data_IF_478155315966
#
_entry.id   IF_478155315966
#
_cell.length_a   1.000
_cell.length_b   1.000
_cell.length_c   1.000
_cell.angle_alpha   90.00
_cell.angle_beta   90.00
_cell.angle_gamma   90.00
#
_symmetry.space_group_name_H-M   'P 1'
#
loop_
_entity.id
_entity.type
_entity.pdbx_description
1 polymer ?
#
# COMPACT_ATOMS: atom_id res chain seq x y z
N UNK A 1 -2.75 -11.25 28.06
CA UNK A 1 -2.02 -12.11 27.18
C UNK A 1 -2.10 -11.11 25.96
N UNK A 2 -0.95 -10.42 25.06
CA UNK A 2 -1.14 -9.98 23.15
C UNK A 2 -1.85 -11.07 22.72
N UNK A 3 -2.90 -10.72 22.15
CA UNK A 3 -3.60 -11.86 21.57
C UNK A 3 -2.51 -11.99 20.20
N UNK A 4 -2.26 -13.08 19.90
CA UNK A 4 -1.08 -13.35 18.78
C UNK A 4 -1.55 -13.17 17.69
N UNK A 5 -0.61 -12.22 16.63
CA UNK A 5 -1.09 -12.15 15.33
C UNK A 5 -1.71 -13.73 14.74
N UNK A 6 -3.10 -13.38 14.20
CA UNK A 6 -3.59 -14.48 13.49
C UNK A 6 -4.07 -15.23 14.48
N UNK A 7 -4.55 -14.79 15.48
CA UNK A 7 -5.77 -15.03 16.16
C UNK A 7 -7.21 -15.72 15.62
N UNK A 8 -7.56 -14.76 15.30
CA UNK A 8 -8.77 -14.71 14.66
C UNK A 8 -8.94 -15.39 13.22
N UNK A 9 -10.35 -16.02 13.27
CA UNK A 9 -10.61 -16.70 11.65
C UNK A 9 -10.57 -15.58 10.51
N UNK A 10 -10.93 -14.55 10.86
CA UNK A 10 -10.95 -13.30 9.85
C UNK A 10 -9.76 -12.72 9.12
N UNK A 11 -8.76 -12.82 10.35
CA UNK A 11 -7.51 -12.32 10.24
C UNK A 11 -6.48 -13.62 9.23
N UNK A 12 -6.77 -14.71 9.62
CA UNK A 12 -6.23 -15.54 9.18
C UNK A 12 -7.08 -15.82 7.15
N UNK A 13 -8.17 -15.48 7.50
CA UNK A 13 -8.53 -15.65 6.05
C UNK A 13 -8.18 -14.07 5.81
N UNK A 14 -8.25 -13.15 5.85
CA UNK A 14 -7.40 -11.65 5.25
C UNK A 14 -6.26 -12.46 4.25
N UNK A 15 -4.94 -12.74 5.01
CA UNK A 15 -4.13 -12.74 4.94
C UNK A 15 -4.36 -13.93 3.80
N UNK A 16 -4.52 -15.07 4.22
CA UNK A 16 -5.06 -16.40 2.78
C UNK A 16 -5.53 -15.91 1.85
N UNK A 17 -6.21 -15.11 1.68
CA UNK A 17 -7.13 -14.46 0.80
C UNK A 17 -5.70 -13.89 -0.35
N UNK A 18 -4.68 -12.95 0.09
CA UNK A 18 -4.09 -12.46 -0.51
C UNK A 18 -3.08 -13.47 -0.95
N UNK A 19 -2.82 -14.25 0.38
CA UNK A 19 -1.74 -14.82 -0.45
C UNK A 19 -1.91 -16.08 -1.53
N UNK A 20 -3.06 -16.36 -1.77
CA UNK A 20 -3.24 -17.48 -2.27
C UNK A 20 -3.44 -16.64 -4.17
N UNK A 21 -4.29 -15.42 -3.51
CA UNK A 21 -4.78 -14.92 -5.04
C UNK A 21 -2.86 -14.37 -5.65
N UNK A 22 -2.00 -13.91 -4.96
CA UNK A 22 -0.62 -13.39 -4.90
C UNK A 22 0.08 -14.47 -5.71
N UNK A 23 -0.24 -15.63 -5.44
CA UNK A 23 0.29 -17.22 -6.27
C UNK A 23 -0.31 -17.38 -7.58
N UNK A 24 -1.68 -17.13 -7.39
CA UNK A 24 -2.70 -17.34 -8.71
C UNK A 24 -2.62 -16.09 -10.06
N UNK A 25 -2.29 -15.41 -9.47
CA UNK A 25 -1.68 -14.21 -10.08
C UNK A 25 -0.64 -13.61 -10.70
N UNK A 26 0.79 -14.12 -9.67
CA UNK A 26 1.93 -14.79 -10.58
C UNK A 26 1.89 -15.90 -11.55
N UNK A 27 1.58 -16.81 -11.08
CA UNK A 27 1.51 -17.59 -11.80
C UNK A 27 0.78 -17.65 -13.36
N UNK A 28 -0.25 -17.27 -13.16
CA UNK A 28 -0.56 -16.66 -14.63
C UNK A 28 -0.01 -15.89 -15.16
N UNK A 29 0.07 -14.45 -15.02
CA UNK A 29 1.49 -13.57 -15.38
C UNK A 29 3.01 -13.83 -15.69
N UNK A 30 3.20 -14.87 -15.24
CA UNK A 30 4.74 -15.76 -15.55
C UNK A 30 4.37 -16.77 -16.20
N UNK A 31 3.16 -17.17 -16.79
CA UNK A 31 2.69 -18.66 -18.03
C UNK A 31 3.09 -17.48 -19.33
N UNK A 32 2.12 -16.03 -19.23
CA UNK A 32 2.47 -15.49 -20.04
C UNK A 32 3.17 -15.02 -20.71
N UNK A 33 4.02 -14.62 -19.41
CA UNK A 33 5.57 -14.18 -19.85
C UNK A 33 6.48 -15.12 -20.15
N UNK A 34 6.29 -16.22 -20.24
CA UNK A 34 7.09 -17.29 -20.77
C UNK A 34 6.89 -17.64 -22.08
N UNK A 35 5.55 -18.03 -21.99
CA UNK A 35 4.82 -18.19 -23.48
C UNK A 35 5.25 -17.34 -24.53
N UNK A 36 5.09 -16.18 -23.77
CA UNK A 36 5.76 -15.07 -25.38
C UNK A 36 7.38 -14.87 -25.39
N UNK A 37 7.78 -15.57 -24.52
CA UNK A 37 9.71 -15.38 -24.43
C UNK A 37 10.22 -16.21 -25.22
N UNK A 38 9.00 -17.43 -25.25
CA UNK A 38 9.68 -18.82 -26.33
C UNK A 38 9.40 -18.09 -27.69
N UNK A 39 8.87 -17.18 -28.20
CA UNK A 39 8.64 -16.70 -29.39
C UNK A 39 9.17 -15.30 -29.78
N UNK A 40 9.74 -14.40 -28.77
CA UNK A 40 9.78 -13.14 -29.15
C UNK A 40 10.56 -12.48 -28.20
N UNK A 41 12.00 -11.63 -28.67
CA UNK A 41 12.26 -11.18 -27.38
C UNK A 41 12.07 -9.91 -27.13
N UNK A 42 12.07 -9.32 -25.80
CA UNK A 42 11.91 -8.48 -25.21
C UNK A 42 12.25 -6.80 -25.46
N UNK A 43 12.02 -6.51 -26.75
CA UNK A 43 12.48 -5.36 -26.92
C UNK A 43 11.39 -4.30 -28.10
N UNK A 44 11.55 -3.52 -28.36
CA UNK A 44 10.40 -2.50 -28.32
C UNK A 44 9.36 -2.64 -27.41
N UNK A 45 7.96 -2.73 -28.14
CA UNK A 45 6.49 -2.91 -27.38
C UNK A 45 6.54 -4.27 -26.34
N UNK A 46 7.31 -4.71 -26.76
CA UNK A 46 6.99 -6.66 -26.00
C UNK A 46 7.92 -6.12 -24.69
N UNK A 47 8.49 -5.14 -24.47
CA UNK A 47 8.99 -4.73 -23.00
C UNK A 47 7.83 -4.75 -21.97
N UNK A 48 6.56 -4.48 -22.56
CA UNK A 48 5.26 -4.19 -21.91
C UNK A 48 4.56 -5.87 -21.07
N UNK A 49 5.52 -6.56 -21.09
CA UNK A 49 4.86 -7.64 -20.72
C UNK A 49 5.90 -7.71 -19.46
N UNK A 50 7.64 -7.78 -19.11
CA UNK A 50 8.18 -7.98 -18.33
C UNK A 50 7.80 -6.96 -17.23
N UNK A 51 6.92 -5.43 -17.67
CA UNK A 51 6.73 -4.57 -16.98
C UNK A 51 5.67 -4.92 -15.90
N UNK A 52 4.61 -5.50 -16.78
CA UNK A 52 3.36 -6.07 -16.38
C UNK A 52 4.03 -7.34 -15.06
N UNK A 53 4.77 -8.36 -15.43
CA UNK A 53 5.06 -9.37 -14.63
C UNK A 53 6.02 -8.53 -13.11
N UNK A 54 6.60 -7.65 -13.30
CA UNK A 54 7.53 -6.66 -12.57
C UNK A 54 6.53 -5.93 -11.66
N UNK A 55 5.66 -5.00 -12.08
CA UNK A 55 4.53 -4.72 -11.27
C UNK A 55 3.72 -5.57 -10.52
N UNK A 56 2.82 -6.22 -11.32
CA UNK A 56 2.46 -7.35 -10.16
C UNK A 56 2.89 -8.01 -8.95
N UNK A 57 4.52 -8.55 -9.32
CA UNK A 57 5.22 -9.37 -8.72
C UNK A 57 5.55 -8.25 -7.23
N UNK A 58 5.65 -6.88 -7.68
CA UNK A 58 5.68 -5.27 -6.94
C UNK A 58 4.48 -5.13 -6.07
N UNK A 59 3.34 -5.44 -6.20
CA UNK A 59 2.31 -5.32 -6.11
C UNK A 59 1.53 -6.31 -5.13
N UNK A 60 2.04 -7.57 -5.28
CA UNK A 60 1.40 -8.36 -4.37
C UNK A 60 2.52 -8.80 -3.24
N UNK A 61 3.79 -8.18 -3.42
CA UNK A 61 4.57 -8.15 -2.04
C UNK A 61 3.88 -7.30 -1.69
N UNK A 62 4.10 -5.82 -1.74
CA UNK A 62 3.67 -4.89 -0.86
C UNK A 62 2.22 -5.02 -0.32
N UNK A 63 1.20 -5.51 -1.07
CA UNK A 63 0.13 -5.68 -0.24
C UNK A 63 0.07 -6.79 0.89
N UNK A 64 0.44 -8.29 0.90
CA UNK A 64 1.48 -9.13 1.84
C UNK A 64 1.83 -8.62 2.75
N UNK A 65 2.92 -7.46 2.60
CA UNK A 65 3.81 -7.02 3.96
C UNK A 65 2.62 -5.81 4.76
N UNK A 66 1.95 -4.98 3.46
CA UNK A 66 1.01 -4.39 4.31
C UNK A 66 -0.20 -4.78 4.88
N UNK A 67 -0.56 -5.94 4.57
CA UNK A 67 -2.09 -6.61 5.23
C UNK A 67 -1.05 -7.05 6.48
N UNK A 68 0.01 -7.83 6.46
CA UNK A 68 0.65 -8.36 7.79
C UNK A 68 1.19 -7.37 8.98
N UNK A 69 1.57 -6.00 8.20
CA UNK A 69 1.61 -4.86 9.13
C UNK A 69 0.09 -4.59 9.85
N UNK A 70 -0.60 -3.83 8.93
CA UNK A 70 -1.85 -3.11 9.37
C UNK A 70 -2.66 -4.58 9.93
N UNK A 71 -2.38 -5.61 9.89
CA UNK A 71 -3.27 -6.87 11.29
C UNK A 71 -2.15 -6.94 12.45
N UNK A 72 -1.22 -6.65 12.55
CA UNK A 72 -0.02 -6.30 13.80
C UNK A 72 -0.27 -5.34 14.61
N UNK A 73 -0.67 -4.46 13.60
CA UNK A 73 -0.69 -2.95 14.78
C UNK A 73 -1.92 -2.93 14.74
N UNK A 74 -3.52 -3.72 13.79
CA UNK A 74 -4.38 -3.13 14.43
C UNK A 74 -4.96 -2.23 13.47
N UNK A 75 -4.51 -1.86 12.49
CA UNK A 75 -4.41 -0.65 11.63
C UNK A 75 -5.67 -0.51 10.75
N UNK A 76 -6.67 0.00 11.34
CA UNK A 76 -7.95 0.40 10.18
C UNK A 76 -7.46 1.27 9.07
N UNK A 77 -6.85 2.36 9.02
CA UNK A 77 -6.27 3.04 8.02
C UNK A 77 -5.96 2.30 6.84
N UNK A 78 -4.69 1.39 7.59
CA UNK A 78 -4.24 0.48 6.65
C UNK A 78 -4.94 -0.28 5.87
N UNK A 79 -5.99 -1.02 6.72
CA UNK A 79 -6.72 -1.67 5.85
C UNK A 79 -7.97 -1.10 4.93
N UNK A 80 -7.56 0.04 5.00
CA UNK A 80 -8.87 1.24 3.97
C UNK A 80 -8.09 0.77 2.83
N UNK A 81 -6.35 1.25 3.33
CA UNK A 81 -5.78 1.47 2.18
C UNK A 81 -5.15 0.55 1.50
N UNK A 82 -5.59 -0.70 2.16
CA UNK A 82 -5.30 -2.00 0.96
C UNK A 82 -6.25 -2.09 0.11
N UNK A 83 -7.61 -2.31 0.90
CA UNK A 83 -9.23 -2.64 0.09
C UNK A 83 -8.85 -1.56 -1.53
N UNK A 84 -8.59 -0.02 -1.35
CA UNK A 84 -8.64 1.08 -2.49
C UNK A 84 -7.43 0.18 -3.25
N UNK A 85 -6.36 -0.03 -2.72
CA UNK A 85 -5.17 -0.37 -3.92
C UNK A 85 -5.53 -1.71 -4.39
N UNK A 86 -6.12 -2.75 -3.47
CA UNK A 86 -6.33 -4.02 -4.25
C UNK A 86 -7.18 -3.50 -5.67
N UNK A 87 -8.82 -2.90 -5.31
CA UNK A 87 -9.51 -2.50 -6.40
C UNK A 87 -8.81 -1.52 -7.50
N UNK A 88 -7.46 -0.75 -7.15
CA UNK A 88 -6.78 -0.59 -8.11
C UNK A 88 -6.43 -1.47 -9.10
N UNK A 89 -5.78 -2.77 -8.52
CA UNK A 89 -5.35 -4.14 -8.81
C UNK A 89 -6.27 -4.56 -10.10
N UNK A 90 -7.29 -4.32 -9.50
CA UNK A 90 -8.09 -4.74 -10.70
C UNK A 90 -8.28 -3.92 -11.32
N UNK A 91 -8.72 -3.14 -11.50
CA UNK A 91 -8.76 -2.16 -12.87
C UNK A 91 -7.41 -2.43 -13.80
N UNK A 92 -6.30 -2.13 -12.86
CA UNK A 92 -4.69 -2.52 -13.67
C UNK A 92 -4.70 -3.78 -14.58
N UNK A 93 -5.18 -4.76 -13.92
CA UNK A 93 -5.10 -6.26 -14.56
C UNK A 93 -6.26 -6.03 -15.24
N UNK A 94 -7.09 -5.00 -16.03
CA UNK A 94 -7.85 -4.83 -17.29
C UNK A 94 -7.15 -4.34 -18.24
N UNK A 95 -6.36 -3.44 -17.57
CA UNK A 95 -5.78 -2.25 -18.68
C UNK A 95 -4.29 -3.50 -19.01
N UNK A 96 -3.90 -4.18 -18.31
CA UNK A 96 -2.88 -5.08 -18.76
C UNK A 96 -3.56 -6.18 -19.90
N UNK A 97 -4.51 -6.32 -20.10
CA UNK A 97 -5.01 -7.04 -21.04
C UNK A 97 -4.54 -6.31 -22.84
N UNK A 98 -5.76 -5.01 -22.49
CA UNK A 98 -5.57 -4.35 -23.98
C UNK A 98 -4.08 -4.19 -24.18
N UNK A 99 -3.28 -3.60 -23.66
CA UNK A 99 -1.78 -3.66 -23.16
C UNK A 99 -0.97 -4.35 -24.06
N UNK A 100 -1.26 -5.82 -23.63
CA UNK A 100 -0.40 -7.08 -23.82
C UNK A 100 -1.29 -6.93 -25.26
N UNK A 101 -2.00 -7.27 -25.57
CA UNK A 101 -3.33 -7.32 -26.89
C UNK A 101 -2.53 -6.65 -27.83
N UNK A 102 -2.24 -5.12 -27.51
CA UNK A 102 -1.73 -3.79 -28.43
C UNK A 102 -0.38 -4.39 -28.58
N UNK A 103 0.50 -4.74 -27.85
CA UNK A 103 1.94 -5.29 -27.87
C UNK A 103 1.86 -6.76 -28.88
N UNK A 104 1.23 -7.87 -28.57
CA UNK A 104 1.09 -8.91 -29.80
C UNK A 104 0.91 -8.14 -30.82
N UNK A 105 -0.59 -7.83 -31.25
CA UNK A 105 -0.64 -7.58 -32.45
C UNK A 105 -0.62 -6.55 -33.42
N UNK A 106 0.55 -5.14 -33.14
CA UNK A 106 0.67 -4.11 -33.37
C UNK A 106 2.17 -4.12 -33.17
N UNK A 107 3.05 -5.25 -32.98
CA UNK A 107 4.28 -4.64 -32.82
C UNK A 107 5.31 -4.10 -33.73
N UNK A 108 5.51 -2.44 -33.19
CA UNK A 108 6.23 -1.82 -34.15
C UNK A 108 7.87 -2.08 -33.59
N UNK A 109 8.36 -2.29 -34.64
CA UNK A 109 10.14 -2.78 -34.93
C UNK A 109 10.25 -4.30 -34.32
N UNK A 110 9.45 -5.06 -34.34
CA UNK A 110 10.33 -7.03 -33.99
C UNK A 110 10.97 -7.25 -35.16
N UNK A 111 11.73 -7.48 -35.00
CA UNK A 111 12.91 -8.50 -35.97
C UNK A 111 12.52 -10.19 -35.76
N UNK A 112 12.09 -10.60 -34.27
CA UNK A 112 11.09 -11.64 -34.25
C UNK A 112 9.92 -11.50 -33.81
N UNK A 113 8.61 -11.43 -34.85
CA UNK A 113 7.53 -10.81 -34.26
C UNK A 113 6.47 -11.98 -34.00
N UNK A 114 5.73 -11.72 -33.30
CA UNK A 114 5.14 -12.98 -32.30
C UNK A 114 3.98 -13.50 -33.91
N UNK A 115 4.02 -14.99 -33.65
CA UNK A 115 2.92 -15.55 -34.99
C UNK A 115 1.40 -15.33 -34.26
N UNK A 116 0.66 -15.63 -35.71
CA UNK A 116 -0.89 -14.84 -35.61
C UNK A 116 -1.57 -15.58 -34.77
N UNK A 117 -1.37 -16.64 -33.62
CA UNK A 117 -1.80 -17.24 -32.69
C UNK A 117 -1.87 -17.04 -31.49
N UNK A 118 -0.55 -16.48 -31.15
CA UNK A 118 -0.08 -16.22 -29.98
C UNK A 118 -1.11 -15.78 -28.79
N UNK A 119 -1.52 -14.43 -29.34
CA UNK A 119 -2.22 -13.80 -28.47
C UNK A 119 -3.61 -14.94 -28.02
N UNK A 120 -4.45 -15.57 -29.13
CA UNK A 120 -5.05 -16.55 -28.30
C UNK A 120 -5.33 -17.49 -27.41
N UNK A 121 -3.37 -18.08 -27.63
CA UNK A 121 -2.71 -18.54 -26.75
C UNK A 121 -2.75 -18.06 -24.99
N UNK A 122 -2.49 -17.09 -24.91
CA UNK A 122 -1.98 -16.26 -23.82
C UNK A 122 -3.31 -15.44 -23.06
N UNK A 123 -4.36 -15.46 -23.67
CA UNK A 123 -5.45 -14.90 -23.58
C UNK A 123 -6.17 -14.97 -22.54
N UNK A 124 -6.54 -16.83 -22.27
CA UNK A 124 -7.32 -17.16 -21.15
C UNK A 124 -6.38 -17.07 -19.67
N UNK A 125 -5.06 -17.05 -19.77
CA UNK A 125 -4.06 -16.40 -18.17
C UNK A 125 -4.70 -15.08 -17.86
N UNK A 126 -4.45 -14.05 -19.28
CA UNK A 126 -4.37 -13.00 -18.87
C UNK A 126 -6.10 -12.62 -18.33
N UNK A 127 -7.25 -13.23 -18.53
CA UNK A 127 -8.77 -13.45 -18.49
C UNK A 127 -8.63 -13.66 -16.71
N UNK A 128 -8.25 -14.67 -16.68
CA UNK A 128 -7.75 -15.40 -15.37
C UNK A 128 -7.18 -14.12 -14.25
N UNK A 129 -6.69 -13.53 -14.42
CA UNK A 129 -5.82 -12.11 -13.44
C UNK A 129 -7.06 -11.51 -13.01
N UNK A 130 -7.93 -10.98 -13.83
CA UNK A 130 -8.94 -9.78 -13.16
C UNK A 130 -9.96 -10.48 -12.45
N UNK A 131 -9.96 -11.57 -12.98
CA UNK A 131 -11.14 -12.33 -12.83
C UNK A 131 -10.89 -13.18 -10.74
N UNK A 132 -9.94 -13.83 -10.57
CA UNK A 132 -9.08 -13.50 -9.11
C UNK A 132 -9.17 -12.76 -8.47
N UNK A 133 -8.52 -11.63 -8.49
CA UNK A 133 -8.72 -9.98 -8.28
C UNK A 133 -10.03 -9.71 -7.63
N UNK A 134 -10.55 -9.52 -8.33
CA UNK A 134 -12.14 -9.09 -8.20
C UNK A 134 -12.49 -10.10 -7.20
N UNK A 135 -12.73 -11.35 -7.10
CA UNK A 135 -13.37 -12.21 -6.63
C UNK A 135 -12.68 -12.15 -5.08
N UNK A 136 -11.35 -12.15 -5.07
CA UNK A 136 -10.32 -11.73 -4.02
C UNK A 136 -10.74 -10.51 -3.13
N UNK A 137 -10.93 -9.59 -3.92
CA UNK A 137 -11.58 -8.38 -3.38
C UNK A 137 -13.01 -8.22 -2.55
N UNK A 138 -13.74 -9.01 -3.29
CA UNK A 138 -14.67 -9.67 -2.72
C UNK A 138 -14.92 -10.01 -1.06
N UNK A 139 -13.75 -11.37 -1.50
CA UNK A 139 -13.93 -11.73 -0.40
C UNK A 139 -12.98 -11.03 0.56
N UNK A 140 -12.35 -9.89 0.65
CA UNK A 140 -11.18 -9.28 1.23
C UNK A 140 -12.13 -8.19 2.17
N UNK A 141 -12.92 -7.45 1.14
CA UNK A 141 -14.32 -6.54 1.77
C UNK A 141 -14.77 -7.40 2.58
N UNK A 142 -15.41 -8.18 2.49
CA UNK A 142 -16.12 -9.40 3.85
C UNK A 142 -15.66 -9.37 5.22
N UNK A 143 -14.28 -9.81 5.05
CA UNK A 143 -13.80 -9.64 6.60
C UNK A 143 -13.45 -8.69 6.86
N UNK A 144 -13.25 -7.47 5.78
CA UNK A 144 -12.98 -6.28 6.21
C UNK A 144 -13.97 -5.70 7.18
N UNK A 145 -15.51 -5.70 6.97
CA UNK A 145 -16.72 -5.76 7.63
C UNK A 145 -16.39 -6.11 9.15
N UNK A 146 -15.45 -8.02 9.17
CA UNK A 146 -15.52 -8.26 10.87
C UNK A 146 -14.39 -7.34 11.28
N UNK A 147 -12.93 -7.28 10.51
CA UNK A 147 -11.77 -6.80 10.93
C UNK A 147 -11.84 -5.18 11.69
N UNK A 148 -12.93 -4.43 11.17
CA UNK A 148 -12.78 -3.10 11.23
C UNK A 148 -13.52 -2.93 12.38
N UNK A 149 -14.96 -4.06 13.00
CA UNK A 149 -15.38 -4.04 14.34
C UNK A 149 -14.71 -4.45 15.35
N UNK A 150 -13.65 -5.33 14.98
CA UNK A 150 -12.46 -5.89 15.56
C UNK A 150 -11.34 -4.67 16.29
N UNK A 151 -11.14 -4.13 15.30
CA UNK A 151 -10.15 -3.54 15.35
C UNK A 151 -10.54 -1.94 16.17
N UNK A 152 -11.88 -1.36 16.07
CA UNK A 152 -12.33 -0.91 15.98
C UNK A 152 -12.94 -0.81 17.90
N UNK A 153 -13.20 -2.14 18.18
CA UNK A 153 -13.07 -2.04 19.45
C UNK A 153 -11.95 -2.24 20.61
N UNK A 154 -11.12 -2.23 19.58
CA UNK A 154 -9.29 -2.36 20.26
C UNK A 154 -8.94 -0.27 20.56
N UNK A 155 -9.29 -0.07 19.64
CA UNK A 155 -8.75 1.05 19.23
C UNK A 155 -9.43 2.05 20.67
N UNK A 156 -10.81 2.16 20.80
CA UNK A 156 -11.73 2.31 21.79
C UNK A 156 -10.61 2.78 23.35
N UNK A 157 -10.46 1.49 23.26
CA UNK A 157 -9.86 1.36 24.93
C UNK A 157 -8.41 1.68 25.26
N UNK A 158 -7.17 1.93 23.82
CA UNK A 158 -6.32 2.64 23.79
C UNK A 158 -5.67 3.77 24.40
N UNK A 159 -7.02 4.63 23.54
CA UNK A 159 -6.54 6.11 23.11
C UNK A 159 -7.60 6.77 24.38
N UNK A 160 -8.23 6.35 25.06
CA UNK A 160 -9.87 6.61 26.18
C UNK A 160 -10.42 7.59 25.66
N UNK A 161 -11.41 8.20 26.25
CA UNK A 161 -12.25 9.22 25.91
C UNK A 161 -11.53 10.64 25.16
N UNK A 162 -10.43 10.55 24.72
CA UNK A 162 -10.68 12.14 24.56
C UNK A 162 -10.03 12.17 23.02
N UNK A 163 -11.28 13.05 22.50
CA UNK A 163 -11.23 12.79 21.09
C UNK A 163 -10.02 13.50 20.19
N UNK A 164 -9.94 14.63 20.90
CA UNK A 164 -8.20 15.42 20.14
C UNK A 164 -7.30 14.44 20.08
N UNK A 165 -6.86 13.47 21.52
CA UNK A 165 -5.76 12.79 20.94
C UNK A 165 -6.04 11.48 19.56
N UNK A 166 -7.05 11.12 19.50
CA UNK A 166 -7.19 10.00 18.93
C UNK A 166 -7.69 10.77 17.51
N UNK A 167 -8.28 12.19 17.35
CA UNK A 167 -7.80 12.86 15.92
C UNK A 167 -6.33 13.02 15.50
N UNK A 168 -5.99 13.27 16.46
CA UNK A 168 -4.23 13.59 15.92
C UNK A 168 -3.79 12.38 15.78
N UNK A 169 -3.65 11.20 16.46
CA UNK A 169 -3.43 9.69 16.32
C UNK A 169 -3.47 9.25 14.52
N UNK A 170 -5.11 9.40 14.20
CA UNK A 170 -5.80 8.99 12.78
C UNK A 170 -5.24 9.90 12.48
N UNK A 171 -4.88 11.31 12.01
CA UNK A 171 -3.93 12.00 11.02
C UNK A 171 -2.45 11.25 10.99
N UNK A 172 -1.85 11.60 12.29
CA UNK A 172 -0.75 10.28 11.90
C UNK A 172 -0.14 9.32 11.54
N UNK A 173 -1.83 8.03 11.77
CA UNK A 173 -1.41 6.94 10.97
C UNK A 173 -2.16 6.76 9.29
N UNK A 174 -2.75 7.88 9.11
CA UNK A 174 -2.95 8.67 7.75
C UNK A 174 -1.22 8.94 7.17
N UNK A 175 -0.79 9.45 7.69
CA UNK A 175 0.52 10.02 7.31
C UNK A 175 1.55 8.78 6.86
N UNK A 176 1.63 7.63 7.37
CA UNK A 176 2.37 6.75 7.65
C UNK A 176 1.75 5.63 6.78
N UNK A 177 0.23 5.53 6.38
CA UNK A 177 -0.43 4.93 5.17
C UNK A 177 0.14 5.26 3.88
N UNK A 178 -0.10 6.92 3.79
CA UNK A 178 0.34 7.62 2.86
C UNK A 178 1.56 7.25 2.35
N UNK A 179 2.97 7.47 3.08
CA UNK A 179 4.21 7.44 2.69
C UNK A 179 4.38 6.18 2.58
N UNK A 180 3.71 5.04 2.82
CA UNK A 180 3.81 3.30 2.42
C UNK A 180 3.51 3.25 1.16
N UNK A 181 2.80 3.89 0.39
CA UNK A 181 1.90 4.21 -0.97
C UNK A 181 2.63 5.11 -1.73
N UNK A 182 3.40 6.26 -1.29
CA UNK A 182 4.18 7.17 -2.45
C UNK A 182 5.84 6.09 -2.59
N UNK A 183 5.91 5.04 -1.33
CA UNK A 183 6.93 4.19 -1.74
C UNK A 183 6.74 3.32 -3.29
N UNK A 184 5.83 2.37 -2.62
CA UNK A 184 5.20 1.54 -4.04
C UNK A 184 4.80 2.42 -5.50
N UNK A 185 4.16 3.14 -5.38
CA UNK A 185 4.17 4.17 -5.96
C UNK A 185 5.30 4.83 -7.15
N UNK A 186 5.89 5.47 -6.22
CA UNK A 186 7.42 5.88 -6.71
C UNK A 186 8.26 4.70 -7.29
N UNK A 187 8.67 3.51 -6.91
CA UNK A 187 9.18 2.21 -7.21
C UNK A 187 8.32 1.84 -8.62
N UNK A 188 7.31 1.90 -8.93
CA UNK A 188 6.64 1.34 -9.82
C UNK A 188 6.62 2.02 -11.23
N UNK A 189 6.63 3.29 -10.76
CA UNK A 189 6.59 4.69 -11.65
C UNK A 189 8.53 4.55 -11.88
N UNK A 190 9.34 4.69 -11.30
CA UNK A 190 10.85 4.53 -11.78
C UNK A 190 10.68 2.95 -12.32
N UNK A 191 10.24 1.85 -12.22
CA UNK A 191 10.57 0.55 -12.54
C UNK A 191 9.90 0.11 -14.15
N UNK A 192 8.86 1.46 -14.57
CA UNK A 192 8.32 1.38 -15.71
C UNK A 192 9.04 1.87 -16.35
N UNK A 193 9.86 3.24 -15.99
CA UNK A 193 10.30 4.11 -16.68
C UNK A 193 11.62 3.37 -16.92
N UNK A 194 12.29 2.97 -16.37
CA UNK A 194 13.57 2.26 -16.74
C UNK A 194 13.01 0.85 -17.66
N UNK A 195 12.72 0.11 -17.42
CA UNK A 195 12.03 -0.86 -18.73
C UNK A 195 11.87 -0.80 -19.70
N UNK A 196 10.79 0.49 -20.16
CA UNK A 196 10.14 0.57 -21.06
C UNK A 196 11.00 1.41 -21.77
N UNK A 197 11.12 2.83 -21.23
CA UNK A 197 11.71 3.96 -22.26
C UNK A 197 13.10 4.02 -22.11
N UNK A 198 13.87 4.15 -20.95
CA UNK A 198 15.32 4.28 -21.04
C UNK A 198 16.51 3.85 -21.56
N UNK A 199 16.81 4.23 -22.69
CA UNK A 199 17.97 3.81 -22.75
C UNK A 199 19.21 3.67 -22.28
N UNK A 200 19.66 2.34 -21.98
CA UNK A 200 20.93 2.46 -20.73
C UNK A 200 22.18 2.89 -21.17
N UNK A 201 22.23 4.09 -22.03
CA UNK A 201 23.28 4.80 -22.64
C UNK A 201 23.06 6.13 -22.28
N UNK A 202 21.93 6.15 -21.64
CA UNK A 202 21.44 7.85 -21.68
C UNK A 202 21.55 8.56 -20.32
N UNK A 203 21.88 9.93 -20.10
CA UNK A 203 21.99 10.52 -18.42
C UNK A 203 20.45 10.26 -18.29
N UNK A 204 19.55 10.47 -18.45
CA UNK A 204 18.58 10.38 -17.49
C UNK A 204 18.30 8.75 -17.22
N UNK A 205 18.82 7.80 -17.70
CA UNK A 205 19.03 6.61 -17.52
C UNK A 205 19.81 6.61 -15.95
N UNK A 206 21.37 6.87 -15.99
CA UNK A 206 21.38 7.01 -14.29
C UNK A 206 21.44 7.82 -13.39
N UNK A 207 20.55 8.92 -14.08
CA UNK A 207 19.88 9.61 -12.77
C UNK A 207 18.59 8.98 -12.46
N UNK A 208 17.53 8.25 -13.43
CA UNK A 208 16.41 7.93 -12.89
C UNK A 208 17.00 6.57 -12.09
N UNK A 209 18.10 5.32 -11.83
CA UNK A 209 18.35 4.63 -11.10
C UNK A 209 19.11 5.28 -9.68
N UNK A 210 19.65 6.41 -10.07
CA UNK A 210 20.24 6.80 -8.65
C UNK A 210 19.25 7.55 -7.71
N UNK A 211 17.97 8.15 -8.59
CA UNK A 211 17.10 8.82 -7.57
C UNK A 211 16.09 7.57 -7.02
N UNK A 212 16.38 6.66 -7.14
CA UNK A 212 16.18 5.48 -6.26
C UNK A 212 16.21 5.64 -4.74
N UNK A 213 17.67 5.43 -4.56
CA UNK A 213 17.84 4.99 -2.80
C UNK A 213 17.71 6.33 -2.52
N UNK A 214 17.88 7.29 -3.44
CA UNK A 214 17.71 8.97 -2.75
C UNK A 214 16.22 9.07 -2.13
N UNK A 215 15.06 8.88 -3.15
CA UNK A 215 14.10 9.11 -2.41
C UNK A 215 13.75 7.87 -1.61
N UNK A 216 14.08 6.79 -1.35
CA UNK A 216 13.59 6.06 -0.33
C UNK A 216 13.94 6.11 1.21
N UNK A 217 14.98 6.98 1.21
CA UNK A 217 15.63 7.68 2.40
C UNK A 217 14.66 8.60 2.36
N UNK A 218 14.69 9.47 1.41
CA UNK A 218 14.03 10.44 1.82
C UNK A 218 12.33 10.04 2.51
N UNK A 219 11.87 9.43 1.46
CA UNK A 219 10.23 8.91 2.41
C UNK A 219 10.31 7.99 3.84
N UNK A 220 11.71 7.67 3.88
CA UNK A 220 12.03 6.91 5.17
C UNK A 220 12.07 7.90 6.66
N UNK A 221 13.29 8.60 6.08
CA UNK A 221 13.46 10.30 7.23
C UNK A 221 12.16 10.97 7.34
N UNK A 222 11.29 11.03 6.47
CA UNK A 222 9.85 11.69 7.12
C UNK A 222 8.96 10.67 7.62
N UNK A 223 8.97 9.20 7.47
CA UNK A 223 8.68 8.65 8.21
C UNK A 223 8.69 8.94 9.78
N UNK A 224 10.79 8.48 10.03
CA UNK A 224 11.11 8.99 11.07
C UNK A 224 10.71 10.72 11.94
N UNK A 225 10.40 11.69 10.68
CA UNK A 225 10.36 12.64 11.44
C UNK A 225 9.17 12.91 12.04
N UNK A 226 7.99 12.48 11.53
CA UNK A 226 6.77 12.42 11.97
C UNK A 226 6.25 11.80 13.08
N UNK A 227 7.31 10.48 13.61
CA UNK A 227 7.19 9.43 14.49
C UNK A 227 7.96 10.21 15.31
N UNK A 228 8.75 10.85 15.40
CA UNK A 228 10.21 11.52 16.60
C UNK A 228 9.48 12.62 16.91
N UNK A 229 8.53 13.47 15.93
CA UNK A 229 8.02 15.04 15.92
C UNK A 229 9.39 15.96 16.04
N UNK A 230 9.99 15.53 14.80
CA UNK A 230 11.43 16.35 14.15
C UNK A 230 11.45 17.44 13.57
N UNK A 231 10.68 18.89 14.18
CA UNK A 231 10.09 19.62 12.93
C UNK A 231 11.14 20.29 11.59
N UNK A 232 12.34 20.11 12.00
CA UNK A 232 13.08 20.65 10.81
C UNK A 232 12.89 19.54 9.67
N UNK A 233 13.44 18.20 9.66
CA UNK A 233 13.22 16.87 9.16
C UNK A 233 12.21 17.35 8.53
N UNK A 234 11.01 17.20 9.36
CA UNK A 234 9.66 17.32 8.49
C UNK A 234 9.24 18.18 7.73
N UNK A 235 10.07 19.67 8.12
CA UNK A 235 9.83 20.65 6.67
C UNK A 235 10.74 20.21 5.61
N UNK A 236 11.93 19.60 5.60
CA UNK A 236 13.12 19.33 4.84
C UNK A 236 11.85 18.68 3.77
N UNK A 237 11.45 17.75 4.42
CA UNK A 237 10.71 16.44 3.63
C UNK A 237 9.39 17.05 2.91
N UNK A 238 8.81 18.20 3.51
CA UNK A 238 7.31 18.59 2.77
C UNK A 238 7.97 19.82 1.90
N UNK A 239 9.29 20.18 2.14
CA UNK A 239 9.69 21.40 0.74
C UNK A 239 9.80 20.28 -0.76
N UNK A 240 10.54 19.27 -0.47
CA UNK A 240 11.20 18.21 -1.28
C UNK A 240 10.37 17.63 -1.88
N UNK A 241 8.61 17.17 -1.27
CA UNK A 241 7.51 16.59 -1.84
C UNK A 241 7.09 18.39 -2.91
N UNK A 242 6.87 19.26 -2.45
CA UNK A 242 6.68 20.02 -2.77
C UNK A 242 7.61 20.24 -4.45
N UNK A 243 8.43 20.15 -4.44
CA UNK A 243 9.51 20.39 -5.69
C UNK A 243 9.13 19.29 -6.52
N UNK A 244 8.88 17.96 -5.88
CA UNK A 244 8.97 16.84 -6.74
C UNK A 244 7.41 16.77 -7.42
N UNK A 245 6.81 17.32 -6.85
CA UNK A 245 5.08 18.19 -7.31
C UNK A 245 5.61 18.69 -8.89
N UNK A 246 6.50 19.70 -8.68
CA UNK A 246 6.46 20.19 -9.80
C UNK A 246 7.23 19.47 -10.87
N UNK A 247 7.62 18.13 -10.80
CA UNK A 247 8.10 17.27 -11.85
C UNK A 247 6.33 16.88 -12.87
N UNK A 248 5.66 17.20 -12.12
CA UNK A 248 4.47 17.19 -13.79
C UNK A 248 4.98 17.38 -14.93
N UNK A 249 5.50 18.34 -14.88
CA UNK A 249 6.11 18.51 -16.54
C UNK A 249 6.74 17.26 -17.17
N UNK A 250 7.36 16.05 -16.58
CA UNK A 250 7.13 14.57 -16.90
C UNK A 250 6.22 14.17 -17.78
N UNK A 251 5.21 14.36 -16.86
CA UNK A 251 3.85 13.71 -17.88
C UNK A 251 3.58 14.45 -19.36
N UNK A 252 3.81 15.86 -19.27
CA UNK A 252 3.89 16.65 -20.69
C UNK A 252 4.73 15.68 -21.57
N UNK A 253 5.67 15.48 -21.38
CA UNK A 253 6.91 14.54 -22.25
C UNK A 253 6.35 13.51 -22.79
N UNK A 254 5.62 12.71 -22.16
CA UNK A 254 5.34 11.17 -22.60
C UNK A 254 3.96 11.59 -23.85
N UNK A 255 3.83 12.49 -23.87
CA UNK A 255 3.03 13.07 -24.83
C UNK A 255 3.21 13.54 -25.58
N UNK A 256 4.43 14.31 -26.22
CA UNK A 256 5.35 14.45 -26.97
C UNK A 256 5.50 13.67 -28.37
N UNK A 257 5.56 14.28 -29.39
CA UNK A 257 5.06 13.95 -30.57
C UNK A 257 6.60 12.93 -31.03
N UNK A 258 7.56 13.55 -30.60
CA UNK A 258 8.97 13.11 -30.56
C UNK A 258 9.11 11.43 -29.94
N UNK A 259 8.28 11.32 -28.31
CA UNK A 259 8.34 10.14 -28.11
C UNK A 259 7.29 9.45 -27.97
N UNK A 260 6.19 9.22 -28.97
CA UNK A 260 4.86 8.77 -29.49
C UNK A 260 4.98 7.15 -29.46
N UNK A 261 6.61 6.51 -30.16
CA UNK A 261 6.75 5.25 -30.67
C UNK A 261 7.25 4.68 -29.62
N UNK A 262 8.16 5.07 -28.40
CA UNK A 262 8.40 4.56 -27.27
C UNK A 262 7.21 4.57 -26.18
N UNK A 263 6.32 4.55 -26.40
CA UNK A 263 5.20 4.75 -25.42
C UNK A 263 4.05 3.88 -25.48
N UNK A 264 3.86 3.78 -26.83
CA UNK A 264 2.61 3.49 -27.77
C UNK A 264 1.61 2.11 -26.74
N UNK A 265 2.66 1.25 -26.40
CA UNK A 265 1.97 0.15 -26.15
C UNK A 265 1.59 -0.05 -24.28
N UNK A 266 2.06 1.02 -23.74
CA UNK A 266 2.35 1.08 -21.57
C UNK A 266 1.88 2.63 -21.28
N UNK A 267 1.21 3.77 -22.17
CA UNK A 267 1.15 4.76 -22.23
C UNK A 267 0.06 5.35 -21.07
N UNK A 268 -1.24 4.33 -21.35
CA UNK A 268 -2.20 4.20 -19.82
C UNK A 268 -2.02 3.74 -19.32
N UNK A 269 -0.78 3.17 -18.65
CA UNK A 269 -0.52 2.36 -17.28
C UNK A 269 0.65 3.09 -17.44
N UNK A 270 1.27 3.80 -17.69
CA UNK A 270 2.30 4.73 -17.16
C UNK A 270 1.79 6.08 -16.84
N UNK A 271 0.82 6.60 -17.64
CA UNK A 271 -0.04 7.58 -16.72
C UNK A 271 -1.01 7.34 -15.43
N UNK A 272 -1.75 6.33 -15.23
CA UNK A 272 -2.18 6.64 -14.70
C UNK A 272 -1.48 5.93 -13.23
N UNK A 273 -0.54 5.36 -13.03
CA UNK A 273 0.61 5.54 -12.13
C UNK A 273 1.08 7.06 -11.96
N UNK A 274 1.49 7.89 -12.62
CA UNK A 274 2.23 8.77 -12.79
C UNK A 274 1.09 9.85 -11.97
N UNK A 275 -0.09 9.58 -12.40
CA UNK A 275 -1.53 10.57 -11.96
C UNK A 275 -1.73 10.26 -10.24
N UNK A 276 -2.04 9.11 -10.29
CA UNK A 276 -1.44 8.60 -8.79
C UNK A 276 -0.59 8.92 -8.14
N UNK A 277 0.24 8.53 -8.08
CA UNK A 277 1.35 9.17 -7.38
C UNK A 277 1.83 10.28 -7.13
N UNK A 278 1.05 11.75 -7.97
CA UNK A 278 1.21 12.79 -7.90
C UNK A 278 0.07 13.21 -6.86
N UNK A 279 -1.22 12.06 -6.90
CA UNK A 279 -2.28 12.46 -6.03
C UNK A 279 -1.92 12.33 -4.43
N UNK A 280 -1.11 11.01 -4.15
CA UNK A 280 -1.12 10.75 -3.12
C UNK A 280 0.01 11.74 -2.63
N UNK A 281 1.36 11.87 -3.43
CA UNK A 281 2.10 13.09 -2.74
C UNK A 281 1.75 14.22 -2.69
N UNK A 282 0.78 14.64 -3.47
CA UNK A 282 -0.15 15.69 -2.73
C UNK A 282 -0.64 15.90 -1.55
N UNK A 283 -1.37 14.02 -1.60
CA UNK A 283 -1.85 14.14 -0.16
C UNK A 283 -0.56 13.73 0.61
N UNK A 284 0.17 13.16 0.72
CA UNK A 284 1.14 13.17 1.87
C UNK A 284 1.47 14.49 2.30
N UNK A 285 1.78 15.38 1.13
CA UNK A 285 1.87 17.01 1.64
C UNK A 285 0.83 17.73 2.13
N UNK A 286 -0.23 17.25 1.78
CA UNK A 286 -1.34 18.26 2.92
C UNK A 286 -1.62 17.70 4.19
N UNK A 287 -1.58 16.10 4.60
CA UNK A 287 -1.63 15.40 5.89
C UNK A 287 -0.51 15.85 6.82
N UNK A 288 0.93 16.32 6.09
CA UNK A 288 1.93 16.81 6.85
C UNK A 288 1.73 17.93 7.56
N UNK A 289 1.67 18.41 6.75
CA UNK A 289 1.23 20.13 7.46
C UNK A 289 -0.08 19.85 8.00
N UNK A 290 -0.74 19.04 8.42
CA UNK A 290 -1.74 19.12 9.26
C UNK A 290 -1.17 17.59 10.71
N UNK A 291 -0.09 17.18 10.13
CA UNK A 291 0.66 16.51 11.32
C UNK A 291 1.44 17.41 12.18
N UNK A 292 2.26 18.46 11.20
CA UNK A 292 3.19 19.44 11.44
C UNK A 292 2.39 20.31 12.95
N UNK A 293 1.39 21.03 12.47
CA UNK A 293 0.55 22.07 13.41
C UNK A 293 0.24 21.35 14.90
N UNK A 294 -0.12 19.66 14.59
CA UNK A 294 -0.50 18.94 15.96
C UNK A 294 1.20 18.80 16.75
N UNK A 295 2.45 18.59 16.16
CA UNK A 295 3.29 18.58 17.39
C UNK A 295 3.42 19.45 18.44
N UNK A 296 4.19 18.59 19.17
CA UNK A 296 4.14 19.21 20.72
C UNK A 296 3.26 18.93 21.53
N UNK A 297 1.77 18.49 20.75
CA UNK A 297 0.26 18.20 21.53
C UNK A 297 -0.08 17.12 22.80
N UNK A 298 1.25 16.53 22.85
CA UNK A 298 1.57 15.57 23.43
C UNK A 298 0.98 14.28 23.02
N UNK A 299 1.11 13.56 21.74
CA UNK A 299 0.99 12.42 20.96
C UNK A 299 2.27 11.54 20.95
N UNK A 300 3.64 12.00 21.43
CA UNK A 300 4.40 11.39 21.13
C UNK A 300 4.96 10.28 21.71
N UNK A 301 4.18 10.22 22.82
CA UNK A 301 4.18 8.93 23.97
C UNK A 301 3.35 7.81 23.17
N UNK A 302 2.07 8.38 22.91
CA UNK A 302 1.45 7.13 22.46
C UNK A 302 1.64 7.06 20.44
N UNK A 303 2.44 7.84 19.75
CA UNK A 303 3.50 6.91 18.91
C UNK A 303 4.62 6.27 18.95
N UNK A 304 5.37 6.14 20.11
CA UNK A 304 6.18 5.46 20.16
C UNK A 304 5.93 4.27 21.47
N UNK A 305 4.88 4.44 22.10
CA UNK A 305 4.48 3.21 23.13
C UNK A 305 3.28 2.19 22.96
N UNK A 306 2.71 3.31 21.92
CA UNK A 306 1.26 2.53 21.42
C UNK A 306 1.34 1.50 20.51
N UNK A 307 2.72 1.21 20.23
CA UNK A 307 2.80 -0.16 19.14
C UNK A 307 2.63 -1.55 20.26
N UNK A 308 2.68 -1.51 21.29
CA UNK A 308 2.71 -3.10 21.78
C UNK A 308 1.31 -2.67 22.86
N UNK A 309 0.49 -3.69 22.33
CA UNK A 309 -1.21 -3.69 22.37
C UNK A 309 -1.17 -5.03 23.68
N UNK A 310 -1.58 -4.60 24.48
CA UNK A 310 -2.02 -6.14 25.31
C UNK A 310 -3.69 -5.75 25.61
N UNK A 311 -4.40 -7.45 24.87
CA UNK A 311 -5.89 -7.17 25.12
C UNK A 311 -6.50 -7.46 26.37
N UNK A 312 -6.94 -6.91 27.33
CA UNK A 312 -7.97 -7.17 28.26
C UNK A 312 -8.67 -7.85 27.69
N UNK A 313 -8.81 -9.16 28.44
CA UNK A 313 -9.74 -10.57 27.88
C UNK A 313 -11.06 -9.80 28.46
N UNK A 314 -11.86 -9.95 27.43
CA UNK A 314 -13.42 -10.08 27.22
C UNK A 314 -13.84 -11.53 27.30
N UNK A 315 -13.91 -11.84 28.70
CA UNK A 315 -15.03 -13.48 28.62
C UNK A 315 -16.45 -13.00 27.92
N UNK A 316 -16.77 -13.10 26.80
CA UNK A 316 -18.29 -12.64 26.66
C UNK A 316 -19.09 -14.22 26.83
N UNK A 317 -19.36 -14.40 28.23
CA UNK A 317 -20.37 -15.83 28.32
C UNK A 317 -21.72 -15.47 27.53
N UNK A 318 -21.93 -16.37 26.65
CA UNK A 318 -23.00 -16.06 25.62
C UNK A 318 -24.26 -17.07 25.90
N UNK A 319 -24.05 -17.91 26.89
CA UNK A 319 -25.24 -19.29 26.90
C UNK A 319 -25.49 -19.35 28.87
N UNK A 320 -26.50 -19.04 29.27
CA UNK A 320 -26.87 -19.10 30.46
C UNK A 320 -27.17 -20.65 30.89
N UNK A 321 -26.77 -21.22 32.06
CA UNK A 321 -27.12 -22.54 32.42
C UNK A 321 -26.63 -22.60 33.75
N UNK A 322 -27.04 -22.61 35.14
CA UNK A 322 -26.72 -23.68 36.38
C UNK A 322 -25.75 -22.34 37.78
N UNK A 323 -26.74 -23.14 38.69
CA UNK A 323 -26.03 -22.15 40.02
C UNK A 323 -25.12 -23.00 40.24
N UNK A 324 -24.15 -22.30 40.92
CA UNK A 324 -23.96 -22.54 42.07
C UNK A 324 -22.94 -21.58 42.81
N UNK A 325 -22.99 -21.21 44.05
CA UNK A 325 -22.47 -20.19 44.63
C UNK A 325 -20.91 -20.14 45.05
N UNK A 326 -19.88 -19.58 45.31
CA UNK A 326 -18.57 -19.76 45.89
C UNK A 326 -18.06 -18.21 45.89
N UNK A 327 -17.08 -17.71 46.96
CA UNK A 327 -16.91 -16.75 47.39
C UNK A 327 -15.57 -16.47 46.59
N UNK A 328 -15.09 -15.02 45.65
CA UNK A 328 -14.05 -14.41 46.11
C UNK A 328 -13.38 -13.38 45.35
N UNK A 329 -13.16 -12.24 45.72
CA UNK A 329 -11.60 -11.52 45.78
C UNK A 329 -12.02 -10.04 44.45
N UNK A 330 -12.73 -9.23 44.79
CA UNK A 330 -12.39 -7.73 44.12
C UNK A 330 -11.15 -7.39 44.07
N UNK A 331 -10.67 -7.21 42.53
CA UNK A 331 -9.45 -6.64 42.46
C UNK A 331 -9.72 -4.96 41.87
N UNK A 332 -9.70 -4.45 43.19
CA UNK A 332 -9.78 -2.88 42.17
C UNK A 332 -8.50 -2.41 42.87
N UNK A 333 -7.60 -2.07 41.75
CA UNK A 333 -6.05 -1.65 41.34
C UNK A 333 -6.14 -1.44 40.30
N UNK A 334 -6.41 0.21 40.52
CA UNK A 334 -5.94 1.07 39.26
C UNK A 334 -6.07 2.63 39.07
N UNK A 335 -6.59 3.26 40.32
CA UNK A 335 -6.60 4.51 40.77
C UNK A 335 -5.16 5.30 40.43
N UNK A 336 -4.96 6.07 40.03
CA UNK A 336 -3.80 6.92 40.72
C UNK A 336 -4.14 7.56 41.66
N UNK A 337 -3.20 7.97 42.60
CA UNK A 337 -3.13 8.61 44.00
C UNK A 337 -3.55 9.98 43.55
N UNK A 338 -4.97 10.40 44.42
CA UNK A 338 -5.18 11.60 43.89
C UNK A 338 -4.27 12.47 45.50
N UNK A 339 -3.59 13.43 44.63
CA UNK A 339 -2.96 14.49 45.87
C UNK A 339 -4.16 14.86 46.96
N UNK A 340 -3.50 14.74 47.68
CA UNK A 340 -4.52 14.91 49.50
C UNK A 340 -3.97 17.02 49.37
N UNK A 341 -5.21 17.34 49.42
CA UNK A 341 -5.28 18.68 49.23
C UNK A 341 -5.31 19.21 50.46
N UNK A 342 -4.15 20.32 51.57
CA UNK A 342 -4.50 20.82 53.02
C UNK A 342 -5.12 21.99 52.66
N UNK A 343 -6.44 21.45 53.76
CA UNK A 343 -7.11 22.80 53.97
C UNK A 343 -6.32 23.49 54.80
N UNK A 344 -6.67 24.71 54.81
CA UNK A 344 -6.16 26.12 55.58
C UNK A 344 -7.31 26.40 55.57
N UNK A 345 -7.48 26.72 57.21
CA UNK A 345 -9.05 27.48 58.07
C UNK A 345 -8.59 29.15 57.31
#
# INVERSE_FOLDING_TARGET
>A
MPERLLATRAQKAFIGTITIQAIVVLAMVGIVFRKVQDHVDFTGGYKTLPCYLALFALAEIFEGLMAFNALQLRNVIQLIGILVFHGALAIFSGIQIMETRDALTNPLGCTRCAPPGLWHDVLPFLIVVPCVIVAAWAVMGFFFMELYSEFGWAIFHVVGANPRMKRMYQWYQIMLCLLKFDFFFFIGVSMQLLIIVLAKNTAEFGVTVAAIPVVLVLLAMCGIAVQREIKWALTVSLTLMLAALSYLYKLVRIYEPASRNAYSTTRISLTIFIVVAFILLFGTFAVGLRCFADFDRGLLASKVNGQSYAPVATKLEFFGGGKSSEQQQGSYYGGAPVAQRISIE
#
